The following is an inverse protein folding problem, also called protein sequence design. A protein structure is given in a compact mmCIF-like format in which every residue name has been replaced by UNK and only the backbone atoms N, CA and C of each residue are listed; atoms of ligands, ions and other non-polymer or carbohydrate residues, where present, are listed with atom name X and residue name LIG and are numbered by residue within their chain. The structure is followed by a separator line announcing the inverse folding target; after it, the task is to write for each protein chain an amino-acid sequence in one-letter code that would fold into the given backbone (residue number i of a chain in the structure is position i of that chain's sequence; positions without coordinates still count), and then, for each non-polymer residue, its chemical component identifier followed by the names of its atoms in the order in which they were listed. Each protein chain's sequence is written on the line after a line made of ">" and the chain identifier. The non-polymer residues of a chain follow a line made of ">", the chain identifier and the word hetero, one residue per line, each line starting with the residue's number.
data_IF_148066572712
#
_entry.id   IF_148066572712
#
_cell.length_a   1.000
_cell.length_b   1.000
_cell.length_c   1.000
_cell.angle_alpha   90.00
_cell.angle_beta   90.00
_cell.angle_gamma   90.00
#
_symmetry.space_group_name_H-M   'P 1'
#
loop_
_entity.id
_entity.type
_entity.pdbx_description
1 polymer ?
#
# COMPACT_ATOMS: atom_id res chain seq x y z
N UNK A 1 -1.45 1.89 -2.67
CA UNK A 1 -0.38 2.12 -2.54
C UNK A 1 0.13 1.01 -1.14
N UNK A 2 0.37 -0.05 -1.32
CA UNK A 2 0.45 -0.90 -0.53
C UNK A 2 2.12 -1.67 -0.18
N UNK A 3 2.69 -0.28 0.57
CA UNK A 3 3.88 -0.71 1.34
C UNK A 3 4.27 0.14 2.22
N UNK A 4 5.13 -0.06 3.03
CA UNK A 4 5.52 0.79 4.26
C UNK A 4 7.21 0.59 4.75
N UNK A 5 7.30 1.90 4.95
CA UNK A 5 8.96 2.01 5.19
C UNK A 5 9.02 2.55 6.86
N UNK A 6 10.10 1.46 7.46
CA UNK A 6 10.52 1.80 8.80
C UNK A 6 12.04 1.58 9.20
N UNK A 7 11.98 2.20 10.34
CA UNK A 7 13.64 2.26 10.58
C UNK A 7 13.63 1.37 11.83
N UNK A 8 14.86 0.59 11.97
CA UNK A 8 15.61 -0.24 12.91
C UNK A 8 16.76 0.19 13.23
N UNK A 9 17.78 -0.21 14.14
CA UNK A 9 18.87 0.20 14.49
C UNK A 9 19.90 -0.37 13.64
N UNK A 10 19.68 -0.95 12.85
CA UNK A 10 20.22 -1.60 11.98
C UNK A 10 20.40 -1.24 10.45
N UNK A 11 19.65 -0.15 10.66
CA UNK A 11 19.16 0.66 9.11
C UNK A 11 17.49 0.90 8.89
N UNK A 12 17.39 1.14 7.29
CA UNK A 12 16.21 1.49 6.99
C UNK A 12 16.03 0.37 6.14
N UNK A 13 14.26 0.30 5.98
CA UNK A 13 13.56 -1.06 5.32
C UNK A 13 12.73 -0.65 4.79
N UNK A 14 12.23 -0.86 3.49
CA UNK A 14 11.02 -1.14 2.68
C UNK A 14 10.02 -2.65 2.75
N UNK A 15 9.03 -2.19 3.36
CA UNK A 15 8.19 -3.55 3.37
C UNK A 15 7.42 -3.29 1.96
N UNK A 16 7.24 -4.02 1.44
CA UNK A 16 6.30 -4.14 -0.30
C UNK A 16 5.30 -5.46 -0.05
N UNK A 17 4.53 -5.36 0.79
CA UNK A 17 3.08 -5.91 0.85
C UNK A 17 2.41 -6.62 -0.32
N UNK A 18 2.63 -6.06 -1.83
CA UNK A 18 2.39 -6.99 -2.94
C UNK A 18 2.96 -7.87 -2.80
N UNK A 19 4.02 -7.84 -2.86
CA UNK A 19 5.60 -8.83 -3.10
C UNK A 19 6.09 -9.76 -1.89
N UNK A 20 5.02 -9.21 -0.25
CA UNK A 20 5.32 -10.08 1.00
C UNK A 20 6.83 -9.89 0.84
N UNK A 21 7.76 -8.97 0.38
CA UNK A 21 9.20 -8.54 0.57
C UNK A 21 10.06 -7.55 1.43
N UNK A 22 10.88 -8.07 2.42
CA UNK A 22 11.25 -6.96 2.68
C UNK A 22 12.94 -6.38 1.69
N UNK A 23 13.24 -5.07 1.44
CA UNK A 23 14.07 -4.78 1.30
C UNK A 23 15.09 -3.49 2.02
N UNK A 24 16.41 -3.84 1.87
CA UNK A 24 16.92 -2.68 2.69
C UNK A 24 17.01 -1.12 1.90
N UNK A 25 17.15 0.14 2.36
CA UNK A 25 17.08 1.33 2.01
C UNK A 25 18.45 1.69 2.17
N UNK A 26 18.49 2.50 1.46
CA UNK A 26 19.69 3.70 2.05
C UNK A 26 18.55 5.01 2.79
N UNK A 27 19.31 5.51 3.17
CA UNK A 27 18.66 6.94 4.19
C UNK A 27 17.65 7.88 3.15
N UNK A 28 18.82 7.92 2.16
CA UNK A 28 17.64 9.19 1.33
C UNK A 28 16.66 8.30 0.57
N UNK A 29 16.76 7.20 0.40
CA UNK A 29 15.35 6.24 -0.01
C UNK A 29 14.20 6.50 1.14
N UNK A 30 14.93 6.53 2.12
CA UNK A 30 13.67 5.95 3.23
C UNK A 30 13.17 7.53 3.34
N UNK A 31 13.69 8.54 3.20
CA UNK A 31 13.06 9.80 3.67
C UNK A 31 12.37 10.14 2.35
N UNK A 32 12.59 10.14 1.26
CA UNK A 32 12.31 10.15 0.13
C UNK A 32 10.70 9.48 -0.01
N UNK A 33 10.99 8.42 0.51
CA UNK A 33 9.52 6.98 0.40
C UNK A 33 8.74 7.79 1.65
N UNK A 34 8.95 8.26 2.82
CA UNK A 34 8.67 8.61 3.71
C UNK A 34 7.59 9.59 3.27
N UNK A 35 8.34 10.46 2.90
CA UNK A 35 7.32 11.96 2.41
C UNK A 35 6.42 11.82 1.69
N UNK A 36 6.61 10.57 0.22
CA UNK A 36 5.72 10.02 -0.65
C UNK A 36 4.22 9.50 0.42
N UNK A 37 4.41 9.10 1.35
CA UNK A 37 3.64 8.66 2.27
C UNK A 37 2.72 9.07 3.05
N UNK A 38 3.57 10.74 3.18
CA UNK A 38 2.61 11.70 3.82
C UNK A 38 2.37 12.83 3.11
N UNK A 39 2.51 12.54 1.16
CA UNK A 39 2.09 13.16 0.75
C UNK A 39 2.31 15.02 0.54
N UNK A 40 4.13 14.86 1.09
CA UNK A 40 4.98 15.82 1.08
C UNK A 40 6.16 16.13 0.26
N UNK A 41 5.63 14.94 -1.36
CA UNK A 41 6.91 14.64 -2.02
C UNK A 41 7.45 15.54 -2.80
N UNK A 42 8.60 15.93 -2.96
CA UNK A 42 9.11 16.58 -4.44
C UNK A 42 9.58 15.74 -5.71
N UNK A 43 9.73 17.21 -6.57
CA UNK A 43 9.93 16.02 -7.94
C UNK A 43 11.33 14.97 -7.68
N UNK A 44 12.10 15.28 -6.75
CA UNK A 44 13.55 14.48 -6.64
C UNK A 44 12.53 12.96 -5.87
N UNK A 45 11.73 13.31 -4.82
CA UNK A 45 11.21 11.93 -4.09
C UNK A 45 10.30 11.11 -5.16
N UNK A 46 9.82 11.53 -6.48
CA UNK A 46 9.02 11.21 -7.28
C UNK A 46 9.91 10.16 -8.24
N UNK A 47 10.97 10.89 -8.66
CA UNK A 47 12.13 10.14 -9.33
C UNK A 47 12.63 8.81 -8.88
N UNK A 48 12.77 8.68 -7.10
CA UNK A 48 12.95 7.59 -6.09
C UNK A 48 12.16 6.82 -6.53
N UNK A 49 11.00 7.19 -5.85
CA UNK A 49 9.83 6.16 -6.37
C UNK A 49 9.88 5.53 -7.63
N UNK A 50 9.75 6.30 -8.73
CA UNK A 50 10.08 5.75 -10.08
C UNK A 50 10.62 4.40 -10.39
N UNK A 51 12.38 4.60 -9.65
CA UNK A 51 12.93 3.71 -9.92
C UNK A 51 12.68 2.56 -8.54
N UNK A 52 11.96 2.72 -7.83
CA UNK A 52 11.60 1.58 -7.30
C UNK A 52 10.12 0.85 -7.77
N UNK A 53 9.23 1.23 -8.62
CA UNK A 53 8.73 0.84 -9.70
C UNK A 53 8.75 0.38 -10.97
N UNK A 54 9.60 0.63 -11.29
CA UNK A 54 10.68 -0.16 -12.57
C UNK A 54 11.09 -0.96 -11.91
N UNK A 55 11.70 -1.59 -10.78
CA UNK A 55 11.62 -2.61 -10.18
C UNK A 55 10.75 -3.81 -10.00
N UNK A 56 9.77 -3.25 -9.73
CA UNK A 56 8.36 -3.51 -9.55
C UNK A 56 8.02 -3.31 -7.93
N UNK A 57 8.27 -2.87 -7.39
CA UNK A 57 8.27 -2.55 -5.99
C UNK A 57 7.39 -0.80 -5.46
N UNK A 58 6.42 -1.14 -4.85
CA UNK A 58 5.69 0.47 -4.62
C UNK A 58 4.72 0.81 -5.72
N UNK A 59 4.29 -0.34 -6.17
CA UNK A 59 3.52 -0.35 -7.38
C UNK A 59 2.28 0.35 -7.07
N UNK A 60 1.23 1.11 -7.23
CA UNK A 60 0.31 1.33 -7.10
C UNK A 60 -0.70 -0.31 -7.75
N UNK A 61 -1.41 -0.62 -6.67
CA UNK A 61 -1.85 -1.04 -6.53
C UNK A 61 -3.39 -0.88 -6.06
N UNK A 62 -4.60 -1.23 -7.03
CA UNK A 62 -5.44 -1.33 -6.90
C UNK A 62 -6.15 -2.24 -5.70
N UNK A 63 -5.81 -1.99 -4.64
CA UNK A 63 -6.53 -2.74 -3.55
C UNK A 63 -7.65 -2.50 -3.20
N UNK A 64 -9.04 -3.00 -4.32
CA UNK A 64 -10.36 -3.02 -4.41
C UNK A 64 -10.79 -4.43 -4.31
N UNK A 65 -9.56 -5.63 -4.84
CA UNK A 65 -10.06 -7.06 -5.43
C UNK A 65 -10.10 -7.95 -4.69
N UNK A 66 -10.23 -7.46 -3.12
CA UNK A 66 -10.10 -8.76 -2.27
C UNK A 66 -12.05 -9.44 -2.59
N UNK A 67 -12.21 -9.92 -3.80
CA UNK A 67 -13.18 -10.70 -3.34
C UNK A 67 -13.38 -11.69 -2.63
N UNK A 68 -13.45 -11.61 -1.42
CA UNK A 68 -13.82 -12.44 -0.80
C UNK A 68 -15.11 -13.34 -1.19
N UNK A 69 -14.45 -14.64 -0.91
CA UNK A 69 -15.14 -16.19 -2.05
C UNK A 69 -16.75 -16.42 -1.19
N UNK A 70 -17.40 -15.93 -0.71
CA UNK A 70 -18.63 -15.94 0.11
C UNK A 70 -18.81 -14.65 0.45
N UNK A 71 -19.05 -13.86 -0.23
CA UNK A 71 -20.21 -12.24 -0.33
C UNK A 71 -20.37 -12.19 -1.55
N UNK A 72 -21.61 -13.99 -2.19
CA UNK A 72 -23.09 -13.60 -2.93
C UNK A 72 -23.29 -12.08 -2.73
N UNK A 73 -23.46 -11.09 -3.52
CA UNK A 73 -23.68 -9.90 -3.82
C UNK A 73 -25.27 -10.31 -3.78
N UNK A 74 -25.62 -10.26 -2.40
CA UNK A 74 -27.16 -10.02 -1.91
C UNK A 74 -27.27 -8.78 -1.55
N UNK A 75 -28.27 -7.74 -2.44
CA UNK A 75 -28.74 -6.63 -2.58
C UNK A 75 -29.00 -6.44 -0.90
N UNK A 76 -28.57 -5.65 -0.36
CA UNK A 76 -28.81 -4.92 0.95
C UNK A 76 -30.54 -4.13 0.88
N UNK A 77 -31.19 -4.50 -0.22
CA UNK A 77 -32.26 -3.69 -0.51
C UNK A 77 -33.99 -4.21 0.03
N UNK A 78 -33.41 -5.57 0.57
CA UNK A 78 -34.45 -6.72 0.63
C UNK A 78 -34.73 -7.03 2.71
N UNK A 79 -34.00 -6.51 3.57
CA UNK A 79 -34.07 -6.91 4.72
C UNK A 79 -34.49 -5.72 5.59
N UNK A 80 -35.70 -4.92 5.27
CA UNK A 80 -36.47 -4.30 6.47
C UNK A 80 -37.65 -4.74 6.80
N UNK A 81 -38.43 -5.82 6.22
CA UNK A 81 -39.99 -5.80 6.57
C UNK A 81 -40.16 -7.64 6.77
N UNK A 82 -38.75 -8.01 8.00
CA UNK A 82 -39.54 -9.02 8.41
C UNK A 82 -39.23 -9.27 10.13
N UNK A 83 -38.47 -8.10 10.56
CA UNK A 83 -38.69 -7.82 12.39
C UNK A 83 -39.81 -6.59 12.39
N UNK A 84 -40.81 -6.87 12.46
CA UNK A 84 -41.89 -6.13 13.14
C UNK A 84 -42.79 -7.64 13.53
N UNK A 85 -42.49 -8.21 14.79
CA UNK A 85 -43.69 -8.49 15.62
C UNK A 85 -44.54 -7.68 16.25
#
# INVERSE_FOLDING_TARGET
>A
MAFTVFQLPIGYRLYDREKNKIIPLQEEEYLALSRVIRKECTSYDRKILERFQEKGFCNETSLCDIENPGISSTNINTLVWAIKL
#
